data_IF_257782036450
#
_entry.id   IF_257782036450
#
_cell.length_a   1.000
_cell.length_b   1.000
_cell.length_c   1.000
_cell.angle_alpha   90.00
_cell.angle_beta   90.00
_cell.angle_gamma   90.00
#
_symmetry.space_group_name_H-M   'P 1'
#
loop_
_entity.id
_entity.type
_entity.pdbx_description
1 polymer ?
#
# COMPACT_ATOMS: atom_id res chain seq x y z
N UNK A 1 2.64 -17.26 -6.65
CA UNK A 1 1.37 -16.83 -5.95
C UNK A 1 0.76 -15.56 -6.61
N UNK A 2 0.92 -14.51 -6.62
CA UNK A 2 0.31 -12.94 -7.08
C UNK A 2 -0.82 -14.02 -8.72
N UNK A 3 -0.32 -14.63 -9.39
CA UNK A 3 -0.96 -15.06 -10.47
C UNK A 3 -2.95 -15.73 -9.73
N UNK A 4 -2.89 -16.18 -8.83
CA UNK A 4 -4.26 -16.94 -8.27
C UNK A 4 -5.08 -15.39 -7.63
N UNK A 5 -4.42 -14.60 -7.23
CA UNK A 5 -5.19 -13.46 -7.34
C UNK A 5 -5.25 -12.49 -8.57
N UNK A 6 -4.77 -12.42 -9.31
CA UNK A 6 -5.55 -12.16 -10.89
C UNK A 6 -6.20 -13.17 -11.34
N UNK A 7 -5.57 -14.26 -10.98
CA UNK A 7 -7.36 -15.59 -11.56
C UNK A 7 -8.26 -15.12 -10.89
N UNK A 8 -8.01 -14.36 -9.60
CA UNK A 8 -9.29 -14.25 -8.77
C UNK A 8 -10.63 -12.71 -9.57
N UNK A 9 -9.76 -11.61 -9.88
CA UNK A 9 -9.63 -10.20 -10.52
C UNK A 9 -10.38 -10.71 -11.68
N UNK A 10 -9.49 -11.48 -12.42
CA UNK A 10 -9.84 -10.93 -13.81
C UNK A 10 -10.59 -12.09 -14.47
N UNK A 11 -10.78 -13.21 -14.03
CA UNK A 11 -11.62 -14.73 -14.08
C UNK A 11 -12.51 -15.11 -13.23
N UNK A 12 -12.77 -14.18 -11.97
CA UNK A 12 -13.76 -14.99 -11.11
C UNK A 12 -13.30 -16.34 -10.47
N UNK A 13 -11.90 -16.37 -10.56
CA UNK A 13 -11.87 -17.78 -10.18
C UNK A 13 -11.46 -18.22 -8.63
N UNK A 14 -12.40 -18.23 -7.71
CA UNK A 14 -11.92 -18.69 -6.24
C UNK A 14 -11.62 -19.75 -5.87
N UNK A 15 -11.45 -21.17 -6.84
CA UNK A 15 -11.52 -22.39 -6.73
C UNK A 15 -9.44 -22.31 -6.61
N UNK A 16 -9.02 -21.89 -7.74
CA UNK A 16 -7.60 -21.65 -7.24
C UNK A 16 -7.10 -20.64 -5.91
N UNK A 17 -7.33 -19.96 -6.01
CA UNK A 17 -7.44 -19.09 -4.54
C UNK A 17 -7.34 -19.96 -3.50
N UNK A 18 -8.90 -19.95 -3.43
CA UNK A 18 -9.05 -21.58 -2.31
C UNK A 18 -8.23 -22.82 -2.20
N UNK A 19 -7.80 -23.43 -3.36
CA UNK A 19 -7.06 -24.78 -3.05
C UNK A 19 -5.66 -23.92 -2.56
N UNK A 20 -4.86 -22.66 -2.52
CA UNK A 20 -4.28 -22.41 -2.70
C UNK A 20 -3.77 -22.36 -1.00
N UNK A 21 -4.53 -21.27 -0.31
CA UNK A 21 -4.67 -21.21 0.81
C UNK A 21 -4.43 -22.50 2.20
N UNK A 22 -3.72 -21.95 2.63
CA UNK A 22 -3.84 -22.72 4.08
C UNK A 22 -5.30 -22.57 4.76
N UNK A 23 -5.35 -23.98 5.83
CA UNK A 23 -6.71 -22.98 6.70
C UNK A 23 -5.92 -22.35 7.60
N UNK A 24 -4.61 -22.13 7.80
CA UNK A 24 -4.05 -20.97 8.54
C UNK A 24 -3.63 -19.95 8.03
N UNK A 25 -4.44 -19.16 6.69
CA UNK A 25 -3.50 -18.37 6.30
C UNK A 25 -4.24 -17.08 6.54
N UNK A 26 -3.99 -16.18 6.67
CA UNK A 26 -3.70 -15.01 7.01
C UNK A 26 -4.02 -14.07 6.22
N UNK A 27 -5.03 -13.33 6.24
CA UNK A 27 -5.60 -12.33 5.34
C UNK A 27 -5.72 -10.79 5.58
N UNK A 28 -5.11 -10.24 5.27
CA UNK A 28 -4.98 -8.69 5.89
C UNK A 28 -5.63 -7.82 4.48
N UNK A 29 -6.57 -7.12 5.48
CA UNK A 29 -7.61 -6.31 4.15
C UNK A 29 -8.08 -5.42 5.31
N UNK A 30 -8.13 -3.85 4.89
CA UNK A 30 -8.93 -2.79 5.92
C UNK A 30 -8.17 -2.74 7.23
N UNK A 31 -7.20 -2.94 7.16
CA UNK A 31 -5.72 -3.29 8.52
C UNK A 31 -6.42 -4.02 9.42
N UNK A 32 -7.18 -5.35 8.79
CA UNK A 32 -7.59 -6.15 10.08
C UNK A 32 -7.47 -7.68 9.32
N UNK A 33 -6.71 -8.69 10.42
CA UNK A 33 -6.44 -9.69 9.76
C UNK A 33 -7.46 -10.83 9.93
N UNK A 34 -7.95 -11.80 8.96
CA UNK A 34 -9.34 -12.77 8.27
C UNK A 34 -8.22 -13.79 8.27
N UNK A 35 -9.17 -14.72 9.14
CA UNK A 35 -8.76 -15.84 9.19
C UNK A 35 -10.16 -17.17 9.18
N UNK A 36 -9.07 -18.20 8.42
CA UNK A 36 -10.37 -19.19 7.75
C UNK A 36 -11.02 -19.11 6.62
N UNK A 37 -11.81 -20.26 6.53
CA UNK A 37 -12.23 -20.40 5.11
C UNK A 37 -13.67 -19.59 5.15
N UNK A 38 -14.60 -19.38 6.55
CA UNK A 38 -15.25 -18.62 6.14
C UNK A 38 -15.33 -17.42 6.35
N UNK A 39 -14.63 -16.63 6.77
CA UNK A 39 -13.86 -15.11 6.07
C UNK A 39 -13.11 -14.51 5.28
N UNK A 40 -12.40 -15.72 4.70
CA UNK A 40 -11.51 -15.66 3.51
C UNK A 40 -12.58 -15.43 2.06
N UNK A 41 -13.84 -16.88 2.15
CA UNK A 41 -14.61 -16.57 1.12
C UNK A 41 -15.40 -15.51 1.19
N UNK A 42 -15.53 -14.87 2.44
CA UNK A 42 -16.33 -13.22 2.37
C UNK A 42 -15.88 -12.37 1.59
N UNK A 43 -14.05 -11.87 1.75
CA UNK A 43 -13.06 -11.26 1.35
C UNK A 43 -13.38 -11.65 -0.25
N UNK A 44 -13.04 -12.74 -0.61
CA UNK A 44 -13.28 -13.18 -1.95
C UNK A 44 -14.61 -12.60 -2.41
N UNK A 45 -15.76 -12.25 -2.01
CA UNK A 45 -16.97 -12.59 -2.87
C UNK A 45 -16.67 -11.01 -2.81
N UNK A 46 -16.88 -9.91 -1.41
CA UNK A 46 -16.41 -8.99 -2.00
C UNK A 46 -15.85 -8.46 -2.97
N UNK A 47 -14.64 -8.90 -3.27
CA UNK A 47 -13.52 -8.54 -4.43
C UNK A 47 -13.93 -8.86 -5.91
N UNK A 48 -14.57 -10.04 -5.65
CA UNK A 48 -15.84 -10.30 -6.65
C UNK A 48 -16.76 -9.44 -7.01
N UNK A 49 -17.70 -8.78 -6.09
CA UNK A 49 -18.58 -7.90 -6.44
C UNK A 49 -17.89 -5.91 -6.90
N UNK A 50 -16.65 -6.16 -6.11
CA UNK A 50 -16.05 -4.75 -6.71
C UNK A 50 -15.48 -4.85 -7.97
N UNK A 51 -15.25 -6.17 -8.39
CA UNK A 51 -14.59 -5.95 -9.99
C UNK A 51 -15.33 -6.13 -10.83
N UNK A 52 -16.94 -6.44 -10.58
CA UNK A 52 -18.08 -5.62 -11.52
C UNK A 52 -17.72 -4.59 -11.80
N UNK A 53 -17.39 -3.70 -11.08
CA UNK A 53 -17.73 -2.36 -11.44
C UNK A 53 -16.65 -1.48 -12.12
N UNK A 54 -15.52 -2.39 -12.51
CA UNK A 54 -14.22 -2.07 -13.08
C UNK A 54 -14.15 -2.52 -14.46
N UNK A 55 -13.69 -1.55 -15.55
CA UNK A 55 -13.43 -2.15 -16.95
C UNK A 55 -12.41 -3.04 -17.39
N UNK A 56 -11.10 -2.71 -16.36
CA UNK A 56 -10.13 -3.24 -16.96
C UNK A 56 -9.41 -3.82 -15.28
N UNK A 57 -8.60 -4.94 -15.23
CA UNK A 57 -7.98 -5.60 -14.06
C UNK A 57 -6.24 -5.26 -14.82
N UNK A 58 -5.47 -5.15 -14.37
CA UNK A 58 -4.04 -5.25 -15.12
C UNK A 58 -3.07 -4.91 -13.41
N UNK A 59 -2.09 -5.96 -14.25
CA UNK A 59 -0.61 -6.05 -12.87
C UNK A 59 0.70 -5.61 -13.28
N UNK A 60 0.31 -3.88 -13.18
CA UNK A 60 1.37 -3.40 -13.05
C UNK A 60 2.82 -3.08 -12.65
N UNK A 61 3.28 -3.80 -11.67
CA UNK A 61 4.42 -3.94 -10.69
C UNK A 61 4.13 -5.43 -10.31
N UNK A 62 5.39 -5.76 -10.60
CA UNK A 62 5.81 -7.41 -9.37
C UNK A 62 7.39 -7.33 -9.10
N UNK A 63 7.65 -7.73 -8.16
CA UNK A 63 8.88 -8.05 -7.31
C UNK A 63 8.79 -9.60 -6.87
N UNK A 64 9.51 -10.65 -6.46
CA UNK A 64 9.85 -11.79 -5.70
C UNK A 64 11.14 -11.73 -5.31
N UNK A 65 10.72 -12.26 -4.13
CA UNK A 65 12.25 -12.65 -3.35
C UNK A 65 11.89 -13.65 -1.77
N UNK A 66 12.35 -14.66 -2.69
CA UNK A 66 12.25 -15.95 -2.08
C UNK A 66 11.16 -16.54 -2.56
N UNK A 67 10.42 -16.48 -0.87
CA UNK A 67 9.30 -17.61 -0.75
C UNK A 67 8.16 -16.18 -0.48
N UNK A 68 8.27 -14.78 -1.10
CA UNK A 68 7.40 -13.38 -1.05
C UNK A 68 7.34 -13.14 -2.31
N UNK A 69 6.22 -13.10 -2.59
CA UNK A 69 5.90 -12.02 -3.73
C UNK A 69 5.24 -11.08 -3.85
N UNK A 70 5.07 -9.81 -4.27
CA UNK A 70 3.88 -8.38 -4.10
C UNK A 70 3.85 -8.00 -5.76
N UNK A 71 2.98 -7.36 -5.79
CA UNK A 71 2.15 -6.96 -6.84
C UNK A 71 1.52 -6.05 -6.46
N UNK A 72 1.58 -4.42 -8.02
CA UNK A 72 0.21 -3.52 -7.94
C UNK A 72 -0.42 -3.74 -8.89
N UNK A 73 -1.60 -4.01 -8.35
CA UNK A 73 -2.88 -3.89 -9.81
C UNK A 73 -3.86 -2.73 -9.70
N UNK A 74 -3.73 -2.54 -11.01
CA UNK A 74 -4.78 -1.25 -11.36
C UNK A 74 -5.82 -1.71 -11.74
N UNK A 75 -7.20 -1.26 -11.06
CA UNK A 75 -8.40 -1.20 -11.57
C UNK A 75 -9.20 -0.14 -12.23
N UNK A 76 -9.10 -0.41 -13.65
CA UNK A 76 -9.30 0.70 -14.18
C UNK A 76 -10.93 1.02 -14.88
N UNK A 77 -11.41 2.25 -14.78
CA UNK A 77 -12.87 2.47 -15.23
C UNK A 77 -12.32 3.40 -16.52
N UNK A 78 -13.66 4.03 -17.71
CA UNK A 78 -13.64 5.16 -17.77
C UNK A 78 -13.15 6.35 -16.99
N UNK A 79 -13.43 6.53 -15.50
CA UNK A 79 -13.24 8.09 -15.04
C UNK A 79 -12.72 7.88 -13.76
N UNK A 80 -11.67 6.35 -14.08
CA UNK A 80 -11.47 6.43 -11.97
C UNK A 80 -10.46 5.04 -12.32
N UNK A 81 -9.22 5.39 -11.68
CA UNK A 81 -8.07 4.58 -11.80
C UNK A 81 -7.93 4.08 -10.32
N UNK A 82 -8.32 2.72 -9.40
CA UNK A 82 -7.73 2.37 -8.16
C UNK A 82 -6.80 1.61 -7.99
N UNK A 83 -5.90 2.05 -7.42
CA UNK A 83 -4.44 0.86 -7.24
C UNK A 83 -4.77 0.48 -5.81
N UNK A 84 -4.52 -0.77 -5.93
CA UNK A 84 -3.99 -2.02 -4.84
C UNK A 84 -2.64 -2.78 -5.17
N UNK A 85 -2.22 -2.89 -3.88
CA UNK A 85 -1.03 -3.62 -3.80
C UNK A 85 -1.35 -4.72 -2.69
N UNK A 86 -0.61 -6.17 -3.39
CA UNK A 86 -0.70 -7.27 -2.49
C UNK A 86 0.93 -7.73 -2.48
N UNK A 87 0.71 -8.41 -1.06
CA UNK A 87 2.16 -9.30 -1.08
C UNK A 87 1.58 -10.64 -0.08
N UNK A 88 2.28 -11.58 -1.37
CA UNK A 88 2.16 -12.98 -1.06
C UNK A 88 3.14 -13.55 -0.13
N UNK A 89 3.14 -14.36 1.05
CA UNK A 89 4.13 -15.04 1.24
C UNK A 89 3.67 -16.70 1.47
N UNK A 90 3.91 -17.63 0.43
CA UNK A 90 4.06 -18.65 0.47
C UNK A 90 4.66 -19.65 0.04
N UNK A 91 4.55 -21.02 0.71
CA UNK A 91 5.99 -21.90 0.49
C UNK A 91 5.07 -23.62 -0.26
N UNK A 92 6.09 -23.90 -1.06
CA UNK A 92 5.31 -25.32 -1.79
C UNK A 92 3.88 -25.36 -2.18
N UNK A 93 3.60 -24.12 -2.95
CA UNK A 93 2.29 -23.57 -3.35
C UNK A 93 1.16 -23.61 -2.51
N UNK A 94 1.50 -23.29 -1.29
CA UNK A 94 0.55 -23.10 -0.44
C UNK A 94 0.62 -21.87 0.39
N UNK A 95 -0.35 -20.66 0.34
CA UNK A 95 -0.20 -19.31 0.63
C UNK A 95 -0.38 -19.11 2.54
N UNK A 96 0.45 -18.76 2.86
CA UNK A 96 0.68 -18.44 4.48
C UNK A 96 0.01 -17.41 5.00
N UNK A 97 0.29 -16.30 3.91
CA UNK A 97 -0.24 -14.56 4.23
C UNK A 97 -0.30 -13.73 2.75
N UNK A 98 -1.51 -13.27 3.07
CA UNK A 98 -1.81 -12.76 1.75
C UNK A 98 -2.34 -10.69 2.36
N UNK A 99 -1.31 -10.11 2.12
CA UNK A 99 -1.62 -8.81 2.55
C UNK A 99 -1.59 -8.14 1.82
N UNK A 100 -3.06 -6.86 1.77
CA UNK A 100 -3.51 -5.87 0.96
C UNK A 100 -4.00 -4.67 1.46
N UNK A 101 -2.85 -3.93 0.43
CA UNK A 101 -3.43 -2.29 0.67
C UNK A 101 -3.88 -1.79 -0.25
N UNK A 102 -4.99 -1.29 -0.29
CA UNK A 102 -6.30 -0.81 -0.61
C UNK A 102 -6.49 1.18 -0.86
N UNK A 103 -6.48 1.21 -2.07
CA UNK A 103 -6.67 2.96 -2.32
C UNK A 103 -8.68 2.93 -1.96
N UNK A 104 -8.89 2.49 -1.01
CA UNK A 104 -10.55 2.42 -0.24
C UNK A 104 -11.41 3.71 -0.52
N UNK A 105 -10.91 4.48 -0.39
CA UNK A 105 -11.61 6.06 -1.16
C UNK A 105 -12.09 5.62 -2.67
N UNK A 106 -11.15 5.73 -3.31
CA UNK A 106 -11.08 5.67 -5.24
C UNK A 106 -11.92 4.15 -5.09
N UNK A 107 -11.88 2.91 -4.38
CA UNK A 107 -12.68 2.19 -4.81
C UNK A 107 -14.41 2.46 -4.16
N UNK A 108 -14.20 3.10 -3.55
CA UNK A 108 -15.51 3.37 -3.05
C UNK A 108 -16.37 4.44 -3.57
N UNK A 109 -15.94 5.40 -3.70
CA UNK A 109 -16.35 6.55 -5.34
C UNK A 109 -16.91 5.63 -6.04
N UNK A 110 -16.02 4.74 -6.60
CA UNK A 110 -16.43 3.78 -7.73
C UNK A 110 -18.00 2.87 -7.62
N UNK A 111 -17.54 2.10 -6.58
CA UNK A 111 -18.62 1.49 -6.18
C UNK A 111 -19.88 2.30 -5.90
N UNK A 112 -20.53 3.27 -4.96
CA UNK A 112 -21.35 3.78 -4.81
C UNK A 112 -21.98 4.40 -6.23
N UNK A 113 -21.53 5.22 -6.73
CA UNK A 113 -21.92 5.82 -8.33
C UNK A 113 -23.09 4.88 -9.26
N UNK A 114 -23.10 3.41 -9.02
CA UNK A 114 -23.57 2.38 -9.92
C UNK A 114 -25.00 2.48 -8.72
N UNK A 115 -24.81 2.18 -7.48
CA UNK A 115 -25.87 1.59 -6.64
C UNK A 115 -26.82 2.80 -6.30
N UNK A 116 -26.85 3.92 -6.77
CA UNK A 116 -27.60 4.80 -6.23
C UNK A 116 -27.51 6.18 -7.08
N UNK A 117 -28.24 7.12 -7.73
CA UNK A 117 -27.99 8.07 -8.48
C UNK A 117 -28.48 9.04 -7.38
N UNK A 118 -27.82 9.21 -6.21
CA UNK A 118 -28.58 9.99 -5.02
C UNK A 118 -27.48 9.66 -3.21
N UNK A 119 -26.55 10.37 -3.78
CA UNK A 119 -26.16 11.14 -2.53
C UNK A 119 -24.48 11.39 -2.68
N UNK A 120 -24.01 12.27 -3.38
CA UNK A 120 -22.65 13.20 -3.64
C UNK A 120 -21.54 12.51 -2.54
N UNK A 121 -20.35 11.77 -2.89
CA UNK A 121 -19.26 11.70 -2.13
C UNK A 121 -19.18 10.76 -0.50
N UNK A 122 -19.58 9.97 -0.78
CA UNK A 122 -20.10 9.11 0.54
C UNK A 122 -18.73 8.09 -0.09
N UNK A 123 -17.84 8.40 1.20
CA UNK A 123 -16.31 7.40 0.96
C UNK A 123 -16.91 6.11 2.04
N UNK A 124 -17.86 5.46 2.00
CA UNK A 124 -18.16 4.62 3.01
C UNK A 124 -18.25 3.62 1.57
N UNK A 125 -17.45 2.07 2.04
CA UNK A 125 -18.09 1.28 1.51
C UNK A 125 -18.32 -0.17 2.73
N UNK A 126 -19.64 -0.54 2.89
CA UNK A 126 -20.68 -1.00 3.78
C UNK A 126 -20.02 -2.60 4.35
N UNK A 127 -19.03 -3.33 3.23
CA UNK A 127 -18.50 -4.28 3.93
C UNK A 127 -16.72 -4.17 3.96
N UNK A 128 -16.52 -2.83 4.23
CA UNK A 128 -15.05 -2.84 4.21
C UNK A 128 -14.77 -3.20 5.98
N UNK A 129 -13.45 -3.94 5.79
CA UNK A 129 -13.55 -4.25 7.66
C UNK A 129 -13.21 -2.97 8.74
N UNK A 130 -13.64 -3.60 10.13
CA UNK A 130 -13.22 -2.05 11.04
C UNK A 130 -11.87 -2.78 11.09
N UNK A 131 -11.05 -1.83 11.30
CA UNK A 131 -9.11 -2.23 11.45
C UNK A 131 -9.48 -2.81 13.03
N UNK A 132 -8.24 -3.29 13.31
CA UNK A 132 -8.17 -4.16 14.04
C UNK A 132 -7.87 -3.39 15.57
N UNK A 133 -8.12 -3.56 16.39
CA UNK A 133 -8.24 -2.15 17.55
C UNK A 133 -6.67 -2.10 18.24
N UNK A 134 -6.04 -3.28 17.93
CA UNK A 134 -4.33 -3.19 18.25
C UNK A 134 -3.55 -3.40 16.83
N UNK A 135 -3.16 -2.53 16.52
CA UNK A 135 -1.73 -3.08 15.19
C UNK A 135 -0.53 -2.59 16.33
N UNK A 136 0.12 -4.46 16.13
CA UNK A 136 1.29 -4.63 16.52
C UNK A 136 2.20 -4.78 15.29
N UNK A 137 3.74 -3.61 15.04
CA UNK A 137 4.30 -4.50 14.64
C UNK A 137 5.47 -5.32 14.77
N UNK A 138 5.28 -5.95 13.54
CA UNK A 138 6.45 -7.80 13.55
C UNK A 138 7.86 -6.93 14.19
N UNK A 139 8.42 -5.79 13.94
CA UNK A 139 9.00 -4.75 13.98
C UNK A 139 9.15 -3.74 15.11
N UNK A 140 9.48 -3.68 16.53
CA UNK A 140 9.24 -2.55 17.81
C UNK A 140 10.35 -1.95 17.66
N UNK A 141 11.73 -0.97 17.17
CA UNK A 141 12.49 -0.30 17.57
C UNK A 141 11.93 0.43 18.46
N UNK A 142 12.15 -0.04 19.63
CA UNK A 142 11.34 0.57 21.36
C UNK A 142 12.20 1.64 20.90
N UNK A 143 11.13 3.07 20.91
CA UNK A 143 12.24 4.36 20.77
C UNK A 143 13.32 4.72 21.88
N UNK A 144 14.36 3.96 21.66
CA UNK A 144 15.59 4.26 23.08
C UNK A 144 16.88 4.75 22.46
N UNK A 145 17.37 5.72 23.12
CA UNK A 145 18.15 6.64 22.93
C UNK A 145 19.50 6.03 22.67
N UNK A 146 19.81 4.73 22.19
CA UNK A 146 20.76 3.25 21.77
C UNK A 146 20.22 2.53 20.80
N UNK A 147 18.79 2.56 20.83
CA UNK A 147 18.79 1.51 19.41
C UNK A 147 18.75 2.60 18.07
N UNK A 148 19.37 1.42 17.65
CA UNK A 148 19.40 2.32 15.85
C UNK A 148 18.05 2.01 15.27
N UNK A 149 17.51 3.43 14.40
CA UNK A 149 16.16 3.41 13.46
C UNK A 149 16.81 2.31 12.69
N UNK A 150 15.62 1.33 11.92
CA UNK A 150 16.02 0.19 11.05
C UNK A 150 16.29 1.15 9.82
N UNK A 151 17.24 1.31 9.08
CA UNK A 151 17.59 1.21 7.66
C UNK A 151 17.25 0.52 6.86
N UNK A 152 17.02 0.53 5.46
CA UNK A 152 16.84 -0.80 4.32
C UNK A 152 17.71 -2.03 4.87
N UNK A 153 19.31 -2.04 4.96
CA UNK A 153 19.98 -2.89 4.73
C UNK A 153 19.62 -4.32 6.49
N UNK A 154 18.79 -3.38 7.17
CA UNK A 154 18.30 -3.84 8.58
C UNK A 154 17.06 -5.36 8.01
N UNK A 155 16.11 -4.86 7.04
CA UNK A 155 14.82 -5.17 6.82
C UNK A 155 15.15 -5.85 5.15
N UNK A 156 15.90 -5.24 4.45
CA UNK A 156 15.69 -5.76 3.07
C UNK A 156 16.66 -7.41 2.95
N UNK A 157 15.91 -8.27 2.25
CA UNK A 157 16.70 -9.84 2.01
C UNK A 157 18.05 -9.94 1.36
N UNK A 158 18.81 -10.27 2.00
CA UNK A 158 20.27 -10.92 1.92
C UNK A 158 20.78 -10.72 0.37
N UNK A 159 19.95 -11.40 -0.11
CA UNK A 159 20.32 -11.26 -1.85
C UNK A 159 20.05 -10.29 -2.97
N UNK A 160 19.41 -9.24 -2.33
CA UNK A 160 19.48 -7.80 -2.75
C UNK A 160 20.67 -7.27 -3.40
N UNK A 161 20.39 -7.35 -4.64
CA UNK A 161 21.74 -6.16 -4.79
C UNK A 161 22.60 -4.83 -4.15
N UNK A 162 23.38 -4.75 -4.08
CA UNK A 162 24.20 -3.26 -3.50
C UNK A 162 23.74 -2.48 -4.18
N UNK A 163 23.50 -2.02 -5.40
CA UNK A 163 23.12 -1.03 -6.35
C UNK A 163 21.47 -1.30 -5.82
N UNK A 164 20.50 -2.15 -5.49
CA UNK A 164 19.31 -1.53 -4.91
C UNK A 164 19.33 -1.54 -3.87
N UNK A 165 19.50 -1.91 -3.04
CA UNK A 165 20.16 -1.42 -1.86
C UNK A 165 20.38 0.02 -1.75
N UNK A 166 21.54 0.89 -2.14
CA UNK A 166 21.80 1.63 -2.35
C UNK A 166 20.98 2.72 -2.48
N UNK A 167 20.18 2.19 -3.70
CA UNK A 167 18.88 3.04 -4.13
C UNK A 167 17.69 3.31 -3.20
N UNK A 168 17.06 2.54 -3.00
CA UNK A 168 16.51 1.92 -1.53
C UNK A 168 17.28 2.61 -0.59
N UNK A 169 18.13 2.69 0.21
CA UNK A 169 18.45 3.37 1.26
C UNK A 169 18.49 5.21 0.75
N UNK A 170 18.61 5.43 -0.40
CA UNK A 170 18.18 6.79 -0.63
C UNK A 170 17.12 7.63 -0.78
N UNK A 171 16.20 6.93 -1.23
CA UNK A 171 14.55 6.81 -1.43
C UNK A 171 14.10 6.90 0.04
N UNK A 172 14.96 5.92 1.22
CA UNK A 172 14.55 5.95 2.27
C UNK A 172 15.14 7.38 2.97
N UNK A 173 16.18 8.17 2.89
CA UNK A 173 16.43 9.11 3.41
C UNK A 173 15.59 10.00 2.74
N UNK A 174 14.86 10.03 1.43
CA UNK A 174 13.74 11.16 1.57
C UNK A 174 13.10 11.18 1.98
N UNK A 175 11.90 10.13 2.73
CA UNK A 175 10.83 9.52 2.98
C UNK A 175 11.05 10.13 4.86
N UNK A 176 12.15 9.75 5.49
CA UNK A 176 12.17 9.64 6.98
C UNK A 176 12.84 10.60 7.33
N UNK A 177 13.90 11.18 6.20
CA UNK A 177 14.19 12.88 6.90
C UNK A 177 13.61 13.70 6.36
N UNK A 178 13.17 13.85 5.47
CA UNK A 178 12.11 14.74 4.47
C UNK A 178 13.46 15.50 3.78
N UNK A 179 14.29 14.95 3.30
CA UNK A 179 15.34 15.08 2.17
C UNK A 179 14.70 15.39 0.91
N UNK A 180 13.94 16.83 0.76
CA UNK A 180 13.77 17.33 -0.30
C UNK A 180 14.56 17.62 -1.37
N UNK A 181 15.62 17.61 -1.02
CA UNK A 181 16.61 18.00 -2.21
C UNK A 181 17.58 16.72 -2.72
N UNK A 182 17.00 15.63 -2.16
CA UNK A 182 17.47 14.36 -3.05
C UNK A 182 16.41 13.84 -4.03
N UNK A 183 15.69 14.23 -4.04
CA UNK A 183 14.38 13.72 -5.09
C UNK A 183 14.82 13.95 -6.60
N UNK A 184 15.28 14.86 -7.10
CA UNK A 184 15.90 15.00 -8.05
C UNK A 184 16.88 14.20 -8.48
N UNK A 185 17.98 13.76 -7.90
CA UNK A 185 19.05 13.09 -8.04
C UNK A 185 18.56 11.29 -7.73
N UNK A 186 17.06 11.30 -7.25
CA UNK A 186 16.59 9.67 -7.39
C UNK A 186 15.24 9.20 -8.47
N UNK A 187 14.62 10.46 -8.60
CA UNK A 187 13.81 9.95 -10.06
C UNK A 187 14.09 10.31 -11.14
N UNK A 188 13.90 9.55 -12.58
CA UNK A 188 13.62 10.17 -13.54
C UNK A 188 12.86 11.64 -13.90
N UNK A 189 13.25 11.77 -14.77
CA UNK A 189 11.88 13.25 -15.45
C UNK A 189 10.66 12.41 -15.72
N UNK A 190 10.70 11.73 -16.19
CA UNK A 190 9.65 11.24 -16.53
C UNK A 190 8.97 9.85 -15.61
N UNK A 191 9.10 10.11 -14.34
CA UNK A 191 8.82 9.27 -13.64
C UNK A 191 7.26 9.53 -13.03
N UNK A 192 6.67 8.18 -13.15
CA UNK A 192 5.28 7.75 -12.79
C UNK A 192 4.97 7.93 -11.14
N UNK A 193 4.73 9.09 -10.37
CA UNK A 193 4.62 8.73 -8.82
C UNK A 193 3.22 9.27 -8.93
N UNK A 194 2.28 7.94 -8.27
CA UNK A 194 1.39 8.06 -7.20
C UNK A 194 0.53 7.85 -6.41
N UNK A 195 -0.28 8.41 -5.12
CA UNK A 195 0.03 8.52 -3.86
C UNK A 195 -1.75 7.97 -3.84
N UNK A 196 -2.00 6.96 -4.08
CA UNK A 196 -3.36 6.27 -4.54
C UNK A 196 -3.55 6.43 -6.04
N UNK A 197 -4.64 7.04 -5.96
CA UNK A 197 -5.23 7.54 -7.53
C UNK A 197 -4.72 8.42 -7.72
N UNK A 198 -4.32 9.52 -6.94
CA UNK A 198 -3.58 11.07 -6.91
C UNK A 198 -2.46 10.53 -7.83
N UNK A 199 -2.35 11.02 -9.22
CA UNK A 199 -0.86 11.33 -9.87
C UNK A 199 0.26 12.19 -9.73
N UNK A 200 1.18 12.42 -8.99
CA UNK A 200 1.83 13.87 -9.10
C UNK A 200 2.92 13.98 -10.30
N UNK A 201 3.68 14.78 -10.64
CA UNK A 201 4.54 15.42 -11.19
C UNK A 201 4.02 15.76 -13.11
N UNK A 202 2.45 15.70 -12.75
CA UNK A 202 1.54 15.93 -14.07
C UNK A 202 1.26 17.16 -14.17
N UNK A 203 1.00 17.74 -15.51
CA UNK A 203 0.03 19.55 -15.83
C UNK A 203 -0.90 19.43 -14.88
N UNK A 204 -0.64 20.48 -14.17
CA UNK A 204 -1.88 20.81 -12.55
C UNK A 204 -1.73 19.93 -12.24
N UNK A 205 -0.87 18.78 -11.50
CA UNK A 205 -0.86 18.08 -10.38
C UNK A 205 0.39 18.60 -9.55
N UNK A 206 0.81 18.55 -8.24
CA UNK A 206 1.87 18.90 -7.15
C UNK A 206 3.14 18.41 -7.50
N UNK A 207 4.34 19.14 -7.31
CA UNK A 207 5.52 18.25 -8.03
C UNK A 207 5.43 17.45 -6.47
N UNK A 208 6.44 16.16 -6.54
CA UNK A 208 6.68 15.37 -5.51
C UNK A 208 7.03 16.55 -4.12
N UNK A 209 8.33 17.36 -4.48
CA UNK A 209 8.48 17.95 -3.05
C UNK A 209 7.47 19.58 -2.58
N UNK A 210 6.28 19.68 -3.46
CA UNK A 210 5.42 20.25 -3.06
C UNK A 210 4.57 19.40 -2.28
N UNK A 211 4.24 18.20 -2.48
CA UNK A 211 3.38 17.41 -1.85
C UNK A 211 3.73 16.79 -0.96
N UNK A 212 5.24 16.51 -0.54
CA UNK A 212 5.73 16.25 0.90
C UNK A 212 5.79 17.25 1.52
N UNK A 213 6.09 18.67 1.00
CA UNK A 213 5.72 19.60 1.97
C UNK A 213 4.52 19.87 2.66
N UNK A 214 3.47 19.95 1.84
CA UNK A 214 2.14 19.64 2.38
C UNK A 214 1.95 18.35 3.46
N UNK A 215 2.71 17.29 3.26
CA UNK A 215 2.10 16.44 4.18
C UNK A 215 3.00 16.94 5.57
N UNK A 216 4.25 17.55 5.72
CA UNK A 216 4.48 17.99 6.50
C UNK A 216 4.18 19.02 7.40
N UNK A 217 3.58 19.63 6.64
CA UNK A 217 2.16 21.14 7.55
C UNK A 217 1.39 20.50 7.99
N UNK A 218 1.06 19.26 8.08
CA UNK A 218 -0.02 18.28 8.18
C UNK A 218 -0.01 17.67 9.38
N UNK A 219 1.31 16.77 9.42
CA UNK A 219 1.76 16.06 10.04
C UNK A 219 2.94 16.02 11.25
N UNK A 220 2.70 16.63 12.29
CA UNK A 220 3.52 16.82 13.59
C UNK A 220 4.28 16.03 14.17
N UNK A 221 5.11 15.94 14.80
CA UNK A 221 5.99 14.90 15.94
C UNK A 221 5.95 13.64 14.36
N UNK A 222 6.21 13.80 13.32
CA UNK A 222 6.11 12.63 12.31
C UNK A 222 7.50 11.51 12.80
N UNK A 223 6.97 9.99 12.84
CA UNK A 223 8.19 9.77 12.70
C UNK A 223 8.05 8.43 11.34
N UNK A 224 8.75 7.93 10.85
CA UNK A 224 8.92 7.16 9.84
C UNK A 224 9.87 5.75 10.20
N UNK A 225 8.61 4.56 10.12
CA UNK A 225 9.34 3.38 10.15
C UNK A 225 9.10 2.40 9.18
N UNK A 226 10.51 1.73 8.88
CA UNK A 226 10.34 0.78 8.16
C UNK A 226 9.85 -0.80 8.51
N UNK A 227 8.78 -1.81 8.15
CA UNK A 227 8.44 -2.97 8.72
C UNK A 227 9.17 -3.88 7.96
N UNK A 228 9.20 -3.80 6.18
CA UNK A 228 9.77 -4.77 5.69
C UNK A 228 10.28 -4.00 4.08
N UNK A 229 11.56 -4.86 3.21
CA UNK A 229 12.01 -4.41 2.25
C UNK A 229 11.74 -6.07 1.24
N UNK A 230 11.44 -6.16 0.19
CA UNK A 230 11.48 -6.87 -0.90
C UNK A 230 11.83 -6.36 -2.13
N UNK A 231 13.18 -6.72 -2.66
CA UNK A 231 13.66 -6.13 -3.57
C UNK A 231 13.80 -7.32 -4.84
N UNK A 232 14.07 -6.55 -6.07
CA UNK A 232 15.03 -7.61 -7.01
C UNK A 232 15.83 -6.54 -7.75
N UNK A 233 16.02 -6.56 -8.83
CA UNK A 233 17.20 -5.97 -9.94
C UNK A 233 16.16 -4.72 -10.04
N UNK A 234 14.82 -4.73 -10.26
CA UNK A 234 14.13 -4.26 -11.12
C UNK A 234 12.82 -3.10 -10.27
N UNK A 235 12.80 -3.63 -8.83
CA UNK A 235 11.02 -3.74 -8.66
C UNK A 235 11.72 -4.10 -6.99
N UNK A 236 10.94 -2.95 -5.93
CA UNK A 236 11.03 -3.16 -4.47
C UNK A 236 9.11 -2.53 -3.80
N UNK A 237 9.15 -3.73 -3.41
CA UNK A 237 7.91 -2.95 -2.03
C UNK A 237 8.70 -3.14 -0.77
N UNK A 238 8.28 -1.98 -0.06
CA UNK A 238 8.43 -1.15 0.97
C UNK A 238 7.05 -1.16 2.03
N UNK A 239 7.65 -1.74 2.75
CA UNK A 239 6.32 -1.47 3.44
C UNK A 239 6.55 -0.92 4.88
N UNK A 240 6.18 0.07 5.39
CA UNK A 240 6.63 1.01 6.22
C UNK A 240 5.45 1.76 6.98
N UNK A 241 5.43 2.78 8.13
CA UNK A 241 4.25 3.60 8.78
C UNK A 241 4.85 4.49 9.04
N UNK A 242 3.85 5.86 9.27
CA UNK A 242 4.14 6.83 9.65
C UNK A 242 3.52 7.23 11.07
N UNK A 243 4.15 7.02 12.00
CA UNK A 243 3.41 7.65 13.43
C UNK A 243 3.17 8.92 13.63
N UNK A 244 2.72 10.01 13.47
CA UNK A 244 2.11 11.40 13.49
C UNK A 244 1.20 11.74 14.65
N UNK A 245 0.98 13.24 14.72
CA UNK A 245 -0.17 13.75 15.26
C UNK A 245 -0.43 14.26 13.89
N UNK A 246 -2.23 14.65 13.87
CA UNK A 246 -2.78 14.67 13.30
C UNK A 246 -3.55 16.05 13.72
N UNK A 247 -3.92 16.93 13.12
CA UNK A 247 -4.83 18.64 14.07
C UNK A 247 -6.12 17.90 13.36
N UNK A 248 -7.29 18.14 14.58
CA UNK A 248 -8.34 17.99 13.77
C UNK A 248 -8.80 18.91 14.51
N UNK A 249 -10.47 19.20 14.76
CA UNK A 249 -11.37 20.55 14.95
C UNK A 249 -11.67 19.92 16.32
N UNK A 250 -11.22 19.01 16.60
CA UNK A 250 -11.33 18.46 18.26
C UNK A 250 -10.02 18.63 18.99
N UNK A 251 -9.00 18.99 18.34
CA UNK A 251 -7.65 19.09 18.67
C UNK A 251 -6.65 17.74 18.06
N UNK A 252 -5.36 17.89 18.77
CA UNK A 252 -4.40 16.83 18.15
C UNK A 252 -4.36 15.48 18.30
N UNK A 253 -4.42 14.53 17.29
CA UNK A 253 -4.71 13.32 17.88
C UNK A 253 -3.58 12.29 17.39
N UNK A 254 -3.19 11.45 18.04
CA UNK A 254 -1.68 10.74 17.52
C UNK A 254 -2.24 9.79 16.40
N UNK A 255 -1.77 9.94 15.49
CA UNK A 255 -2.26 8.68 14.16
C UNK A 255 -0.60 7.44 13.94
N UNK A 256 -1.40 6.76 13.31
CA UNK A 256 -0.39 5.81 12.48
C UNK A 256 -1.29 5.38 11.02
N UNK A 257 -0.26 5.61 10.17
CA UNK A 257 -0.65 5.40 8.43
C UNK A 257 0.38 4.10 8.23
N UNK A 258 -0.62 3.18 8.09
CA UNK A 258 0.84 2.16 7.39
C UNK A 258 0.60 2.08 5.99
N UNK A 259 1.54 2.07 5.07
CA UNK A 259 1.53 2.44 3.82
C UNK A 259 2.54 1.25 3.15
N UNK A 260 2.16 1.12 1.91
CA UNK A 260 2.66 -0.04 0.83
C UNK A 260 2.93 0.89 -0.04
N UNK A 261 4.73 1.13 -0.38
CA UNK A 261 5.39 1.87 -1.84
C UNK A 261 5.57 0.31 -2.77
N UNK A 262 5.51 0.31 -3.34
CA UNK A 262 5.91 -0.69 -4.95
C UNK A 262 6.85 0.83 -6.08
N UNK A 263 8.19 0.03 -6.51
CA UNK A 263 9.11 0.93 -6.89
C UNK A 263 9.55 0.06 -7.81
N UNK A 264 9.62 1.18 -8.89
CA UNK A 264 10.61 0.40 -10.18
C UNK A 264 11.52 1.10 -10.75
N UNK A 265 12.02 0.27 -11.27
CA UNK A 265 13.83 1.00 -11.24
C UNK A 265 13.91 0.83 -12.93
N UNK A 266 14.47 1.91 -13.29
CA UNK A 266 15.63 1.96 -14.29
C UNK A 266 17.09 2.52 -14.43
N UNK A 267 18.37 1.87 -14.89
CA UNK A 267 19.61 3.07 -14.83
C UNK A 267 19.60 3.36 -13.48
N UNK A 268 19.73 3.50 -12.56
CA UNK A 268 19.89 4.24 -10.97
C UNK A 268 19.01 4.79 -10.56
N UNK A 269 17.65 5.08 -11.32
CA UNK A 269 16.74 5.91 -11.23
C UNK A 269 15.34 5.11 -10.91
N UNK A 270 14.06 6.23 -10.29
CA UNK A 270 13.15 5.68 -10.03
C UNK A 270 12.01 5.57 -11.07
N UNK A 271 11.35 4.68 -11.71
CA UNK A 271 10.75 5.06 -12.79
C UNK A 271 9.55 5.31 -12.45
N UNK A 272 8.94 4.42 -11.77
CA UNK A 272 7.31 4.50 -11.52
C UNK A 272 7.72 3.99 -9.83
N UNK A 273 6.89 4.92 -8.84
CA UNK A 273 6.20 4.77 -7.78
C UNK A 273 5.12 4.58 -7.22
N UNK A 274 4.28 3.85 -6.59
CA UNK A 274 2.71 3.88 -6.17
C UNK A 274 2.89 3.69 -5.05
N UNK A 275 2.36 4.35 -4.25
CA UNK A 275 1.95 4.43 -2.43
C UNK A 275 0.59 3.98 -2.36
N UNK A 276 0.01 3.28 -1.86
CA UNK A 276 -1.00 2.34 -1.40
C UNK A 276 -1.15 2.90 -0.03
N UNK A 277 -2.16 3.49 0.79
CA UNK A 277 -3.03 3.76 2.01
C UNK A 277 -4.77 3.47 2.06
N UNK A 278 -4.88 3.08 2.57
CA UNK A 278 -6.54 2.28 3.25
C UNK A 278 -6.86 3.52 4.02
N UNK A 279 -7.76 4.63 3.10
CA UNK A 279 -8.55 5.81 3.57
C UNK A 279 -9.54 5.46 4.31
N UNK A 280 -10.49 4.14 4.28
CA UNK A 280 -11.69 4.72 4.91
C UNK A 280 -11.48 3.17 6.16
N UNK A 281 -9.95 2.37 6.15
CA UNK A 281 -9.49 1.91 7.30
C UNK A 281 -9.18 3.24 8.59
N UNK A 282 -8.33 3.98 7.85
CA UNK A 282 -7.41 5.10 8.68
C UNK A 282 -8.97 5.88 9.55
N UNK A 283 -9.74 5.75 8.67
CA UNK A 283 -11.06 7.47 9.27
C UNK A 283 -11.46 6.26 9.78
N UNK A 284 -11.93 5.20 9.52
CA UNK A 284 -12.72 4.53 10.84
C UNK A 284 -11.86 4.64 12.08
N UNK A 285 -10.74 4.13 12.28
CA UNK A 285 -9.69 3.75 13.16
C UNK A 285 -9.47 5.86 14.09
N UNK A 286 -9.79 6.31 13.27
CA UNK A 286 -9.15 7.79 14.16
C UNK A 286 -10.26 8.98 13.87
N UNK A 287 -11.36 8.17 13.25
CA UNK A 287 -12.48 9.27 13.27
C UNK A 287 -11.80 10.94 12.35
N UNK A 288 -11.07 10.60 11.55
CA UNK A 288 -10.78 11.62 11.10
C UNK A 288 -10.05 11.73 9.52
N UNK A 289 -10.18 12.37 8.28
CA UNK A 289 -9.93 12.11 7.03
C UNK A 289 -7.84 12.26 7.06
N UNK A 290 -7.92 11.02 5.80
CA UNK A 290 -6.59 11.07 5.17
C UNK A 290 -5.82 12.52 5.21
N UNK A 291 -4.74 12.90 5.80
CA UNK A 291 -3.92 14.03 5.42
C UNK A 291 -3.84 14.11 4.00
N UNK A 292 -3.78 13.71 3.00
CA UNK A 292 -3.47 14.27 1.77
C UNK A 292 -4.33 13.74 0.66
#
# INVERSE_FOLDING_TARGET
MLSTIQQLLEKQDTQTLTAALLHSSRWLLGERLHYGPIQQRGLMANWLDITTHFETVELCAKVQSGDVEAGVFCLSSASTTTYFIVECEHRNGAIKQLLQWVDSASLAGRYNTKEAPGDDNSISLPFWPEPDPLQLSEFDPQLHLMTTHAGINDVVASNTSDKSKALLSQWWQVWQGFDTAGIKELYSDATHISVNNQVLNKEDSPSVSSWLTQLEGKLHRRYCQLEQVIADESNALVRWRIDADLKTDNGLIRVRLPLATMLTFNENKITTEYWVVDSIAFEKRFGAPLPF
#
